data_IF_363805017357
#
_entry.id   IF_363805017357
#
_cell.length_a   1.000
_cell.length_b   1.000
_cell.length_c   1.000
_cell.angle_alpha   90.00
_cell.angle_beta   90.00
_cell.angle_gamma   90.00
#
_symmetry.space_group_name_H-M   'P 1'
#
loop_
_entity.id
_entity.type
_entity.pdbx_description
1 polymer ?
#
# COMPACT_ATOMS: atom_id res chain seq x y z
N UNK A 1 -3.71 10.85 -21.76
CA UNK A 1 -3.01 9.92 -20.63
C UNK A 1 -3.06 10.82 -19.42
N UNK A 2 -4.07 10.41 -18.65
CA UNK A 2 -4.17 11.08 -17.18
C UNK A 2 -2.87 10.19 -16.23
N UNK A 3 -1.67 11.24 -15.66
CA UNK A 3 -0.83 10.88 -14.94
C UNK A 3 -1.60 10.37 -13.50
N UNK A 4 -2.13 9.33 -13.46
CA UNK A 4 -3.10 9.13 -12.60
C UNK A 4 -2.53 10.04 -11.11
N UNK A 5 -1.48 10.21 -10.56
CA UNK A 5 -0.76 10.40 -9.05
C UNK A 5 0.25 11.70 -9.13
N UNK A 6 0.39 12.18 -7.99
CA UNK A 6 1.18 13.12 -7.40
C UNK A 6 2.35 12.70 -6.95
N UNK A 7 3.40 13.13 -7.32
CA UNK A 7 4.92 12.23 -6.69
C UNK A 7 5.14 12.68 -5.40
N UNK A 8 4.22 13.00 -4.56
CA UNK A 8 4.41 13.59 -3.07
C UNK A 8 4.43 12.19 -1.98
N UNK A 9 6.15 12.81 -1.26
CA UNK A 9 6.29 11.50 -0.23
C UNK A 9 4.93 11.07 0.70
N UNK A 10 5.34 9.94 0.84
CA UNK A 10 4.47 9.91 2.67
C UNK A 10 4.44 10.73 3.05
N UNK A 11 3.58 11.59 3.92
CA UNK A 11 3.53 12.19 5.36
C UNK A 11 4.43 11.36 6.05
N UNK A 12 4.82 12.56 7.16
CA UNK A 12 5.66 12.01 8.09
C UNK A 12 5.06 12.36 9.78
N UNK A 13 4.64 11.68 10.13
CA UNK A 13 3.37 11.57 11.24
C UNK A 13 4.11 10.98 12.56
N UNK A 14 5.47 11.34 12.29
CA UNK A 14 6.42 10.87 13.14
C UNK A 14 6.69 9.77 14.13
N UNK A 15 5.88 8.36 13.31
CA UNK A 15 5.93 7.40 13.82
C UNK A 15 6.07 6.30 13.01
N UNK A 16 6.70 5.15 12.80
CA UNK A 16 6.68 4.14 11.87
C UNK A 16 4.97 3.97 11.72
N UNK A 17 3.96 3.95 13.32
CA UNK A 17 3.13 3.21 12.73
C UNK A 17 2.04 4.21 12.59
N UNK A 18 2.29 5.63 12.64
CA UNK A 18 1.56 6.45 12.34
C UNK A 18 1.11 6.47 10.79
N UNK A 19 2.60 6.62 10.20
CA UNK A 19 2.97 6.72 8.77
C UNK A 19 2.61 5.51 7.85
N UNK A 20 2.33 4.02 8.24
CA UNK A 20 1.92 3.00 8.35
C UNK A 20 0.36 2.81 7.60
N UNK A 21 -0.48 3.98 9.14
CA UNK A 21 -1.18 3.55 8.90
C UNK A 21 -2.19 4.45 8.01
N UNK A 22 -1.55 6.02 8.07
CA UNK A 22 -1.79 6.85 6.88
C UNK A 22 -1.84 6.63 5.58
N UNK A 23 -0.46 6.21 5.61
CA UNK A 23 -0.24 5.16 4.20
C UNK A 23 -1.34 4.23 3.61
N UNK A 24 -1.61 3.64 4.39
CA UNK A 24 -2.44 1.92 4.24
C UNK A 24 -3.98 2.65 3.98
N UNK A 25 -4.45 4.12 4.78
CA UNK A 25 -5.69 4.16 4.26
C UNK A 25 -5.46 5.14 3.28
N UNK A 26 -4.64 5.77 3.27
CA UNK A 26 -4.57 6.58 1.31
C UNK A 26 -5.03 5.40 0.16
N UNK A 27 -3.77 4.72 0.61
CA UNK A 27 -3.83 3.53 -0.58
C UNK A 27 -4.86 2.72 -0.71
N UNK A 28 -5.94 2.49 0.40
CA UNK A 28 -6.81 1.51 0.62
C UNK A 28 -8.07 2.41 -0.68
N UNK A 29 -8.45 3.85 0.04
CA UNK A 29 -8.91 5.03 -0.16
C UNK A 29 -8.62 5.08 -2.11
N UNK A 30 -7.82 4.96 -2.84
CA UNK A 30 -7.10 5.17 -3.82
C UNK A 30 -7.52 3.90 -4.68
N UNK A 31 -7.07 2.85 -4.14
CA UNK A 31 -7.29 1.57 -5.03
C UNK A 31 -8.48 0.93 -5.01
N UNK A 32 -9.33 1.31 -3.78
CA UNK A 32 -10.88 0.98 -4.06
C UNK A 32 -11.52 1.92 -4.53
N UNK A 33 -11.04 3.28 -5.25
CA UNK A 33 -12.39 4.18 -6.29
C UNK A 33 -12.26 3.22 -7.32
N UNK A 34 -13.14 3.64 -8.22
CA UNK A 34 -13.69 3.52 -9.21
C UNK A 34 -12.22 3.46 -10.03
N UNK A 35 -11.46 4.10 -10.68
CA UNK A 35 -10.17 4.12 -11.43
C UNK A 35 -9.18 3.62 -10.96
N UNK A 36 -9.10 3.42 -9.68
CA UNK A 36 -8.07 2.06 -9.06
C UNK A 36 -8.68 0.84 -9.48
N UNK A 37 -10.01 0.40 -9.28
CA UNK A 37 -10.21 -0.76 -9.25
C UNK A 37 -10.27 -1.08 -11.12
N UNK A 38 -10.42 -0.21 -11.95
CA UNK A 38 -10.30 -0.60 -13.50
C UNK A 38 -8.32 -0.57 -14.01
N UNK A 39 -7.86 0.30 -12.92
CA UNK A 39 -6.34 0.54 -13.02
C UNK A 39 -5.68 -1.38 -12.74
N UNK A 40 -6.18 -1.48 -11.63
CA UNK A 40 -5.64 -3.12 -10.79
C UNK A 40 -6.55 -4.12 -11.74
N UNK A 41 -7.65 -3.92 -12.23
CA UNK A 41 -8.14 -4.97 -13.59
C UNK A 41 -7.40 -5.18 -14.84
N UNK A 42 -6.76 -3.82 -15.22
CA UNK A 42 -5.98 -3.82 -16.41
C UNK A 42 -4.52 -4.11 -16.21
N UNK A 43 -4.39 -4.32 -14.91
CA UNK A 43 -2.88 -4.45 -14.51
C UNK A 43 -3.24 -6.39 -14.56
N UNK A 44 -4.27 -6.81 -14.04
CA UNK A 44 -4.07 -8.60 -13.82
C UNK A 44 -4.98 -8.45 -15.63
N UNK A 45 -5.15 -8.45 -16.42
CA UNK A 45 -5.59 -8.39 -17.51
C UNK A 45 -4.72 -8.69 -18.50
N UNK A 46 -3.42 -8.20 -18.08
CA UNK A 46 -2.52 -8.33 -18.98
C UNK A 46 -2.07 -7.45 -20.30
N UNK A 47 -1.67 -6.12 -20.00
CA UNK A 47 -0.99 -5.76 -20.99
C UNK A 47 0.26 -6.55 -22.21
N UNK A 48 -0.27 -7.30 -23.13
CA UNK A 48 1.04 -7.35 -24.05
C UNK A 48 2.63 -6.98 -24.01
N UNK A 49 2.29 -6.14 -23.16
CA UNK A 49 4.14 -5.51 -22.95
C UNK A 49 4.23 -5.70 -21.44
N UNK A 50 3.63 -6.26 -20.67
CA UNK A 50 3.96 -6.64 -19.57
C UNK A 50 4.19 -5.23 -17.92
N UNK A 51 3.88 -4.40 -18.40
CA UNK A 51 4.22 -3.14 -17.28
C UNK A 51 3.01 -2.72 -16.56
N UNK A 52 2.17 -2.99 -16.57
CA UNK A 52 1.06 -2.24 -15.80
C UNK A 52 1.39 -2.98 -14.01
N UNK A 53 0.75 -4.42 -13.93
CA UNK A 53 0.99 -4.59 -12.75
C UNK A 53 2.42 -4.52 -11.84
N UNK A 54 3.50 -4.45 -12.90
CA UNK A 54 4.74 -4.34 -11.66
C UNK A 54 5.12 -3.31 -11.69
N UNK A 55 4.24 -1.72 -12.28
CA UNK A 55 4.39 -0.59 -11.76
C UNK A 55 3.64 -0.32 -10.17
N UNK A 56 2.94 -0.85 -10.46
CA UNK A 56 2.23 -0.82 -9.53
C UNK A 56 2.44 -1.83 -7.97
N UNK A 57 3.29 -2.24 -8.20
CA UNK A 57 3.87 -3.25 -6.91
C UNK A 57 5.25 -2.21 -6.57
N UNK A 58 5.74 -1.89 -7.84
CA UNK A 58 7.21 -1.13 -7.59
C UNK A 58 7.10 0.77 -7.12
N UNK A 59 5.80 1.17 -7.14
CA UNK A 59 5.54 2.12 -6.81
C UNK A 59 5.32 1.84 -4.63
N UNK A 60 4.01 0.96 -4.56
CA UNK A 60 3.93 0.57 -3.39
C UNK A 60 5.25 0.01 -2.77
N UNK A 61 5.84 -0.13 -3.30
CA UNK A 61 7.58 -1.26 -2.80
C UNK A 61 8.53 0.44 -2.52
N UNK A 62 8.52 1.53 -3.27
CA UNK A 62 8.91 2.64 -3.02
C UNK A 62 8.46 3.57 -1.89
N UNK A 63 7.49 3.82 -1.82
CA UNK A 63 6.59 4.30 -0.74
C UNK A 63 6.75 3.58 0.49
N UNK A 64 6.69 2.34 0.75
CA UNK A 64 7.11 1.56 2.02
C UNK A 64 8.36 1.80 2.04
N UNK A 65 9.40 1.85 1.15
CA UNK A 65 10.77 1.97 1.88
C UNK A 65 11.56 3.67 2.13
N UNK A 66 10.64 4.44 1.36
CA UNK A 66 10.52 5.61 1.72
C UNK A 66 10.32 5.81 3.52
N UNK A 67 9.27 5.61 3.70
CA UNK A 67 8.34 5.63 5.16
C UNK A 67 9.52 4.38 5.96
N UNK A 68 9.92 3.15 5.55
CA UNK A 68 10.85 2.86 6.79
C UNK A 68 12.62 3.16 6.43
N UNK A 69 13.16 3.79 5.64
CA UNK A 69 14.02 4.77 6.12
C UNK A 69 14.11 5.87 6.83
N UNK A 70 13.28 6.37 6.77
CA UNK A 70 12.45 7.93 7.45
C UNK A 70 12.58 7.17 9.20
N UNK A 71 11.98 5.99 9.34
CA UNK A 71 11.43 5.24 10.91
C UNK A 71 13.24 4.64 11.04
N UNK A 72 13.57 4.27 10.34
CA UNK A 72 15.29 3.48 10.63
C UNK A 72 15.97 4.28 10.98
N UNK A 73 15.68 5.93 10.52
CA UNK A 73 16.50 7.09 10.79
C UNK A 73 15.78 8.05 12.40
N UNK A 74 14.95 7.11 12.78
CA UNK A 74 14.73 7.77 14.06
C UNK A 74 14.99 5.95 15.33
N UNK A 75 15.38 4.80 14.73
CA UNK A 75 15.80 3.97 15.53
C UNK A 75 14.53 3.38 15.69
N UNK A 76 13.68 3.47 14.81
CA UNK A 76 12.38 2.61 15.21
C UNK A 76 12.82 0.66 14.02
N UNK A 77 12.30 0.24 14.92
CA UNK A 77 12.16 -1.49 14.48
C UNK A 77 11.60 -1.22 12.91
N UNK A 78 12.30 -1.62 11.96
CA UNK A 78 11.07 -2.14 10.86
C UNK A 78 11.34 -2.79 10.03
N UNK A 79 9.86 -3.23 10.14
CA UNK A 79 9.79 -4.58 9.30
C UNK A 79 10.35 -4.68 7.63
N UNK A 80 10.92 -5.94 7.16
CA UNK A 80 10.93 -5.83 5.89
C UNK A 80 9.65 -5.32 4.80
N UNK A 81 10.30 -4.40 3.33
CA UNK A 81 9.58 -4.22 2.71
C UNK A 81 8.80 -5.39 2.25
N UNK A 82 8.76 -6.49 2.12
CA UNK A 82 8.13 -7.55 1.92
C UNK A 82 7.51 -8.13 2.77
N UNK A 83 7.71 -8.11 4.02
CA UNK A 83 6.58 -8.18 4.76
C UNK A 83 5.48 -7.13 5.01
N UNK A 84 6.05 -6.13 4.68
CA UNK A 84 4.70 -5.19 4.28
C UNK A 84 3.85 -5.38 2.89
N UNK A 85 4.50 -6.18 1.74
CA UNK A 85 3.68 -6.14 0.90
C UNK A 85 2.60 -7.45 1.22
N UNK A 86 3.09 -8.34 1.89
CA UNK A 86 2.64 -9.48 1.77
C UNK A 86 1.22 -9.56 3.20
N UNK A 87 1.43 -8.72 3.92
CA UNK A 87 0.59 -8.56 5.16
C UNK A 87 -0.25 -7.22 4.83
N UNK A 88 0.34 -6.30 4.36
CA UNK A 88 -1.19 -5.17 4.13
C UNK A 88 -1.44 -5.18 2.72
N UNK A 89 -0.48 -4.96 1.61
CA UNK A 89 -0.91 -4.75 0.44
C UNK A 89 -1.57 -5.81 0.27
N UNK A 90 -0.87 -7.18 0.08
CA UNK A 90 -1.72 -8.04 -0.80
C UNK A 90 -3.12 -8.98 0.13
N UNK A 91 -3.37 -8.55 1.20
CA UNK A 91 -4.65 -8.70 1.92
C UNK A 91 -5.71 -7.71 1.55
N UNK A 92 -4.99 -6.00 1.14
CA UNK A 92 -6.16 -5.29 0.92
C UNK A 92 -6.86 -5.60 -0.52
N UNK A 93 -5.76 -5.82 -1.75
CA UNK A 93 -5.64 -5.72 -3.10
C UNK A 93 -6.59 -7.20 -3.38
N UNK A 94 -6.52 -8.44 -2.38
CA UNK A 94 -7.08 -9.06 -2.40
C UNK A 94 -8.88 -9.03 -2.02
N UNK A 95 -9.37 -7.85 -1.06
CA UNK A 95 -10.65 -7.55 -0.90
C UNK A 95 -11.23 -6.63 -1.94
N UNK A 96 -10.37 -5.61 -2.18
CA UNK A 96 -10.96 -4.95 -3.53
C UNK A 96 -11.14 -5.93 -4.61
N UNK A 97 -10.34 -6.90 -4.72
CA UNK A 97 -11.13 -7.36 -6.20
C UNK A 97 -12.06 -8.64 -5.79
N UNK A 98 -12.04 -9.05 -4.95
CA UNK A 98 -12.77 -10.46 -4.47
C UNK A 98 -13.67 -9.98 -3.49
N UNK A 99 -14.13 -9.23 -2.29
CA UNK A 99 -14.46 -9.24 -0.85
C UNK A 99 -14.61 -7.31 -1.14
N UNK A 100 -15.59 -7.03 -2.07
CA UNK A 100 -15.35 -5.21 -1.31
C UNK A 100 -16.19 -5.04 -0.12
N UNK A 101 -16.72 -6.46 0.19
CA UNK A 101 -17.77 -5.87 1.29
C UNK A 101 -16.59 -5.91 2.78
N UNK A 102 -16.34 -4.89 3.44
CA UNK A 102 -15.83 -4.28 4.80
C UNK A 102 -14.51 -3.77 4.56
N UNK A 103 -14.38 -3.14 3.35
CA UNK A 103 -13.00 -2.22 3.27
C UNK A 103 -13.05 -0.97 4.20
N UNK A 104 -12.65 -0.79 5.54
CA UNK A 104 -12.75 0.41 6.07
C UNK A 104 -11.14 0.81 6.83
N UNK A 105 -10.87 2.03 7.15
CA UNK A 105 -9.71 2.33 7.77
C UNK A 105 -9.62 1.77 9.08
N UNK A 106 -10.31 0.93 9.82
CA UNK A 106 -10.22 -0.32 10.84
C UNK A 106 -9.52 -1.39 10.09
N UNK A 107 -9.88 -2.23 8.97
CA UNK A 107 -9.30 -2.89 8.40
C UNK A 107 -7.96 -2.47 8.30
N UNK A 108 -7.47 -1.63 7.71
CA UNK A 108 -6.01 -1.79 7.41
C UNK A 108 -5.31 -1.41 8.33
N UNK A 109 -5.82 -0.50 9.72
CA UNK A 109 -5.10 -0.42 11.02
C UNK A 109 -4.91 -1.67 11.57
N UNK A 110 -5.60 -2.73 11.23
CA UNK A 110 -5.28 -3.92 11.89
C UNK A 110 -4.31 -4.94 11.50
N UNK A 111 -4.38 -4.62 10.20
CA UNK A 111 -3.33 -5.04 9.16
C UNK A 111 -1.51 -4.78 9.38
N UNK A 112 -1.84 -3.14 9.26
CA UNK A 112 -0.75 -2.85 10.11
C UNK A 112 -0.30 -2.73 11.41
N UNK A 113 -0.94 -2.96 12.28
CA UNK A 113 -0.49 -3.30 14.23
C UNK A 113 -0.29 -4.62 13.94
N UNK A 114 -0.73 -6.09 12.90
CA UNK A 114 -0.30 -6.90 13.20
C UNK A 114 1.36 -7.21 12.34
N UNK A 115 1.47 -6.39 11.41
CA UNK A 115 2.77 -6.62 10.78
C UNK A 115 3.66 -6.09 11.86
N UNK A 116 3.49 -5.20 12.60
CA UNK A 116 4.63 -4.32 13.50
C UNK A 116 4.52 -4.62 14.44
N UNK A 117 3.31 -6.02 15.16
CA UNK A 117 3.57 -6.86 16.87
C UNK A 117 3.34 -7.81 15.98
N UNK A 118 4.32 -9.06 15.05
CA UNK A 118 4.12 -10.33 14.82
C UNK A 118 3.67 -10.99 16.49
N UNK A 119 2.79 -11.43 16.44
CA UNK A 119 2.92 -12.51 17.85
C UNK A 119 3.50 -13.96 17.70
#
# INVERSE_FOLDING_TARGET
MQRLRPEEPPADHGSLRADLQAWAEQFLEEMSSQVGVVYIRDALAGDPAGGAAARCSDYAVEQLKAIGVRAAGRGEAVPDVESLLDRVVAPVMYRILFRPDGLSTEYVNRLVAAVLDPS
#
